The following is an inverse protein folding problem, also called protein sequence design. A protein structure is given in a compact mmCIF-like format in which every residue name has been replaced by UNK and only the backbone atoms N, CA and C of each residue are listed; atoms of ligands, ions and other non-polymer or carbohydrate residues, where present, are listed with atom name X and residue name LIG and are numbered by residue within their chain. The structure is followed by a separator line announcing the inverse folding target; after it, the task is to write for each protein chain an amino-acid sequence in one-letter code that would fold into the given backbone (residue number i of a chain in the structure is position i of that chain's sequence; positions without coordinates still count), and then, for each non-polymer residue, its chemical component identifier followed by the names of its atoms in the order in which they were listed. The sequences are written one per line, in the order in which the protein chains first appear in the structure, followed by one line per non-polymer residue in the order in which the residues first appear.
data_IF_280423388324
#
_entry.id   IF_280423388324
#
_cell.length_a   1.000
_cell.length_b   1.000
_cell.length_c   1.000
_cell.angle_alpha   90.00
_cell.angle_beta   90.00
_cell.angle_gamma   90.00
#
_symmetry.space_group_name_H-M   'P 1'
#
loop_
_entity.id
_entity.type
_entity.pdbx_description
1 polymer ?
#
# COMPACT_ATOMS: atom_id res chain seq x y z
N UNK A 1 51.09 81.79 -1.81
CA UNK A 1 51.29 80.23 -1.88
C UNK A 1 50.75 79.26 -0.76
N UNK A 2 49.45 79.64 -0.29
CA UNK A 2 48.27 78.70 0.98
C UNK A 2 47.53 78.60 0.70
N UNK A 3 46.60 78.28 -0.50
CA UNK A 3 45.47 78.33 -1.02
C UNK A 3 45.06 76.94 -1.80
N UNK A 4 45.83 76.11 -1.81
CA UNK A 4 45.80 75.05 -2.53
C UNK A 4 46.03 73.61 -2.09
N UNK A 5 46.38 73.51 -0.79
CA UNK A 5 46.64 72.20 0.41
C UNK A 5 45.44 72.41 0.62
N UNK A 6 44.89 73.50 1.54
CA UNK A 6 43.34 73.37 2.70
C UNK A 6 42.01 72.71 1.55
N UNK A 7 42.09 72.89 0.17
CA UNK A 7 41.10 72.56 -1.08
C UNK A 7 41.81 71.17 -1.41
N UNK A 8 43.23 70.48 -0.71
CA UNK A 8 43.24 69.01 -1.03
C UNK A 8 42.51 68.38 -0.08
N UNK A 9 42.91 68.86 1.51
CA UNK A 9 42.38 68.02 2.44
C UNK A 9 40.75 68.04 2.46
N UNK A 10 40.26 69.01 2.25
CA UNK A 10 38.76 69.37 2.31
C UNK A 10 38.03 67.90 1.21
N UNK A 11 38.33 68.13 -0.08
CA UNK A 11 38.23 66.58 -1.01
C UNK A 11 38.40 65.71 -0.76
N UNK A 12 39.28 65.17 0.33
CA UNK A 12 39.71 64.09 0.39
C UNK A 12 39.35 63.82 1.80
N UNK A 13 38.73 64.33 2.56
CA UNK A 13 38.02 63.95 3.84
C UNK A 13 36.34 63.69 3.28
N UNK A 14 35.95 64.69 2.29
CA UNK A 14 34.27 64.15 2.06
C UNK A 14 34.59 62.80 1.40
N UNK A 15 35.79 62.72 0.01
CA UNK A 15 35.69 61.63 -0.18
C UNK A 15 35.60 59.54 0.67
N UNK A 16 36.41 60.43 1.72
CA UNK A 16 36.45 59.13 2.53
C UNK A 16 34.94 59.05 3.60
N UNK A 17 34.56 60.11 3.70
CA UNK A 17 33.21 60.07 4.40
C UNK A 17 32.33 59.62 3.48
N UNK A 18 31.69 59.85 2.18
CA UNK A 18 30.96 59.22 1.25
C UNK A 18 31.55 57.59 0.91
N UNK A 19 32.69 57.11 1.04
CA UNK A 19 33.38 56.08 0.81
C UNK A 19 32.56 55.05 2.62
N UNK A 20 32.39 55.98 3.21
CA UNK A 20 32.17 54.99 4.69
C UNK A 20 30.71 54.93 4.51
N UNK A 21 29.93 56.28 4.44
CA UNK A 21 28.72 55.74 4.48
C UNK A 21 28.14 55.12 3.18
N UNK A 22 28.76 55.07 2.10
CA UNK A 22 28.40 54.11 0.87
C UNK A 22 28.80 52.42 1.70
N UNK A 23 29.88 52.45 2.29
CA UNK A 23 30.59 51.31 2.85
C UNK A 23 29.26 50.65 4.46
N UNK A 24 28.62 51.80 4.61
CA UNK A 24 27.25 51.51 5.97
C UNK A 24 26.33 51.00 5.63
N UNK A 25 26.16 52.01 4.10
CA UNK A 25 24.67 51.76 3.66
C UNK A 25 24.69 50.02 2.88
N UNK A 26 25.64 49.74 1.97
CA UNK A 26 25.80 48.47 1.53
C UNK A 26 25.48 47.63 2.51
N UNK A 27 26.43 47.71 3.93
CA UNK A 27 26.21 46.59 4.55
C UNK A 27 24.41 46.41 5.13
N UNK A 28 24.67 47.69 6.08
CA UNK A 28 22.83 47.51 6.09
C UNK A 28 21.74 47.20 4.78
N UNK A 29 22.13 47.63 3.60
CA UNK A 29 21.14 46.68 2.66
C UNK A 29 21.85 44.95 2.63
N UNK A 30 22.77 44.85 2.18
CA UNK A 30 22.89 43.68 3.02
C UNK A 30 22.36 42.50 3.96
N UNK A 31 22.73 43.60 5.32
CA UNK A 31 21.73 42.63 6.43
C UNK A 31 20.17 42.39 6.25
N UNK A 32 19.87 43.56 5.64
CA UNK A 32 18.13 43.84 5.27
C UNK A 32 18.10 42.28 4.71
N UNK A 33 18.78 42.63 3.65
CA UNK A 33 18.41 41.19 2.71
C UNK A 33 18.66 40.18 3.06
N UNK A 34 19.72 39.80 4.18
CA UNK A 34 19.86 38.30 4.71
C UNK A 34 18.58 38.40 5.55
N UNK A 35 18.28 39.12 6.45
CA UNK A 35 17.26 38.66 7.48
C UNK A 35 15.94 38.65 6.37
N UNK A 36 15.71 39.69 5.39
CA UNK A 36 14.50 38.74 4.53
C UNK A 36 14.54 37.79 3.92
N UNK A 37 15.71 37.16 3.58
CA UNK A 37 15.37 35.64 2.93
C UNK A 37 15.62 34.91 4.19
N UNK A 38 16.46 35.18 5.23
CA UNK A 38 16.44 33.99 6.40
C UNK A 38 14.97 33.82 6.94
N UNK A 39 13.78 35.06 6.81
CA UNK A 39 12.39 35.30 7.20
C UNK A 39 11.56 34.21 6.06
N UNK A 40 11.78 34.78 5.06
CA UNK A 40 11.42 33.75 3.37
C UNK A 40 11.51 32.26 4.13
N UNK A 41 13.07 31.65 4.19
CA UNK A 41 13.09 30.51 4.16
C UNK A 41 12.65 29.53 5.42
N UNK A 42 12.43 30.75 6.64
CA UNK A 42 11.87 30.18 7.89
C UNK A 42 10.47 29.72 7.57
N UNK A 43 9.71 30.97 6.80
CA UNK A 43 7.63 31.07 6.20
C UNK A 43 7.90 29.50 5.48
N UNK A 44 8.61 29.11 4.75
CA UNK A 44 9.08 28.13 3.53
C UNK A 44 9.41 27.45 4.12
N UNK A 45 9.93 26.87 5.26
CA UNK A 45 9.61 25.64 6.39
C UNK A 45 8.43 25.27 6.61
N UNK A 46 7.96 26.51 7.34
CA UNK A 46 6.57 26.83 8.35
C UNK A 46 5.69 25.79 7.63
N UNK A 47 5.33 26.83 6.28
CA UNK A 47 4.56 26.66 5.28
C UNK A 47 4.59 25.03 4.86
N UNK A 48 5.94 24.35 4.83
CA UNK A 48 6.22 22.96 4.47
C UNK A 48 5.80 22.07 5.63
N UNK A 49 6.25 22.56 7.37
CA UNK A 49 5.87 21.81 8.38
C UNK A 49 4.11 21.68 8.59
N UNK A 50 3.29 23.17 8.27
CA UNK A 50 2.21 23.28 8.67
C UNK A 50 1.48 21.82 7.57
N UNK A 51 1.69 21.63 6.02
CA UNK A 51 1.20 20.99 5.03
C UNK A 51 2.04 19.71 5.52
N UNK A 52 3.07 19.29 5.89
CA UNK A 52 3.58 18.19 6.87
C UNK A 52 2.73 17.69 7.73
N UNK A 53 1.85 18.24 9.02
CA UNK A 53 1.11 18.25 9.71
C UNK A 53 -0.14 17.87 9.60
N UNK A 54 -0.25 18.07 8.23
CA UNK A 54 -2.27 17.54 7.94
C UNK A 54 -3.32 18.79 8.21
N UNK A 55 -2.73 20.05 8.35
CA UNK A 55 -3.49 20.86 9.31
C UNK A 55 -4.52 21.39 8.49
N UNK A 56 -3.99 20.80 7.14
CA UNK A 56 -4.85 21.55 5.68
C UNK A 56 -5.93 20.45 5.03
N UNK A 57 -5.55 19.36 5.82
CA UNK A 57 -6.10 18.34 5.41
C UNK A 57 -8.04 18.82 5.80
N UNK A 58 -8.64 18.77 5.24
CA UNK A 58 -9.96 19.08 5.55
C UNK A 58 -10.65 17.96 5.48
N UNK A 59 -10.65 17.22 6.95
CA UNK A 59 -11.40 16.10 7.27
C UNK A 59 -12.56 16.17 7.38
N UNK A 60 -13.22 17.43 6.94
CA UNK A 60 -14.49 18.00 7.23
C UNK A 60 -15.40 18.81 6.02
N UNK A 61 -15.14 17.58 4.95
CA UNK A 61 -16.86 17.89 4.07
C UNK A 61 -17.89 17.43 4.93
N UNK A 62 -18.59 17.94 5.70
CA UNK A 62 -19.85 17.56 6.75
C UNK A 62 -20.50 16.91 5.39
N UNK A 63 -20.71 15.53 5.29
CA UNK A 63 -21.28 14.40 4.20
C UNK A 63 -22.87 14.64 4.90
N UNK A 64 -23.33 15.66 4.80
CA UNK A 64 -24.97 15.71 5.37
C UNK A 64 -25.72 14.33 4.46
N UNK A 65 -25.06 13.87 3.08
CA UNK A 65 -25.85 13.31 2.76
C UNK A 65 -25.39 11.83 2.24
N UNK A 66 -26.54 11.35 1.91
CA UNK A 66 -26.60 9.35 1.89
C UNK A 66 -25.32 9.03 1.08
N UNK A 67 -24.36 8.02 1.23
CA UNK A 67 -23.52 7.72 -0.06
C UNK A 67 -23.10 6.37 0.37
N UNK A 68 -22.72 5.57 -0.59
CA UNK A 68 -21.89 4.98 -1.00
C UNK A 68 -20.15 4.75 -0.35
N UNK A 69 -19.92 3.78 0.41
CA UNK A 69 -18.75 3.78 1.38
C UNK A 69 -17.46 3.14 0.64
N UNK A 70 -16.60 3.31 0.11
CA UNK A 70 -15.62 2.49 -1.03
C UNK A 70 -14.34 2.44 0.17
N UNK A 71 -13.55 0.86 0.22
CA UNK A 71 -12.61 0.48 0.75
C UNK A 71 -12.08 -0.05 -0.06
N UNK A 72 -10.63 0.59 -0.48
CA UNK A 72 -10.02 -0.36 -1.62
C UNK A 72 -9.28 -1.40 -0.71
N UNK A 73 -8.59 -2.23 -1.48
CA UNK A 73 -7.83 -3.21 -1.05
C UNK A 73 -7.08 -3.79 -2.76
N UNK A 74 -5.87 -2.87 -2.86
CA UNK A 74 -5.06 -3.19 -3.68
C UNK A 74 -3.45 -3.45 -3.67
N UNK A 75 -2.97 -4.63 -4.89
CA UNK A 75 -1.95 -4.98 -4.05
C UNK A 75 -1.59 -6.12 -3.35
N UNK A 76 -0.46 -6.46 -2.95
CA UNK A 76 -0.40 -7.67 -2.20
C UNK A 76 -0.95 -7.45 -0.76
N UNK A 77 -1.70 -8.68 -0.12
CA UNK A 77 -1.69 -8.43 0.89
C UNK A 77 -0.35 -9.15 1.80
N UNK A 78 -0.31 -8.37 2.61
CA UNK A 78 1.12 -8.69 3.76
C UNK A 78 0.77 -7.77 5.06
N UNK A 79 1.19 -7.81 6.09
CA UNK A 79 1.97 -7.54 7.09
C UNK A 79 2.56 -5.67 6.96
N UNK A 80 3.00 -5.69 6.15
CA UNK A 80 3.32 -4.26 5.96
C UNK A 80 3.19 -3.48 4.44
N UNK A 81 1.66 -4.06 4.04
CA UNK A 81 1.67 -3.19 2.28
C UNK A 81 0.57 -2.24 3.29
N UNK A 82 0.38 -1.44 2.58
CA UNK A 82 -1.21 -1.00 2.77
C UNK A 82 -2.41 -1.26 2.30
N UNK A 83 -2.61 -2.84 1.91
CA UNK A 83 -3.20 -3.92 1.92
C UNK A 83 -2.96 -4.92 3.02
N UNK A 84 -2.68 -4.31 4.59
CA UNK A 84 -2.73 -4.97 5.59
C UNK A 84 -3.98 -5.20 6.34
N UNK A 85 -4.26 -6.26 6.98
CA UNK A 85 -5.47 -6.16 7.76
C UNK A 85 -6.24 -4.70 9.04
N UNK A 86 -4.73 -4.44 9.48
CA UNK A 86 -4.82 -3.35 10.02
C UNK A 86 -5.70 -1.98 9.37
N UNK A 87 -5.25 -2.32 8.17
CA UNK A 87 -5.44 -0.94 7.16
C UNK A 87 -7.04 -1.03 7.13
N UNK A 88 -6.73 -2.31 5.79
CA UNK A 88 -8.50 -2.46 5.54
C UNK A 88 -9.69 -2.12 6.43
N UNK A 89 -9.61 -2.91 7.80
CA UNK A 89 -10.10 -3.43 8.95
C UNK A 89 -10.13 -1.97 9.40
N UNK A 90 -9.71 -0.63 9.16
CA UNK A 90 -9.73 0.71 10.14
C UNK A 90 -10.80 1.01 8.88
N UNK A 91 -10.50 1.21 8.05
CA UNK A 91 -11.14 1.51 6.76
C UNK A 91 -12.97 1.12 6.63
N UNK A 92 -12.72 -0.16 6.96
CA UNK A 92 -14.35 -1.04 6.86
C UNK A 92 -15.15 -0.09 8.28
N UNK A 93 -14.54 0.11 9.12
CA UNK A 93 -14.80 0.03 10.72
C UNK A 93 -15.41 1.40 10.18
N UNK A 94 -14.37 2.50 9.88
CA UNK A 94 -14.82 3.73 9.81
C UNK A 94 -16.15 3.68 8.79
N UNK A 95 -16.07 3.09 7.34
CA UNK A 95 -17.19 3.10 6.46
C UNK A 95 -18.37 2.84 6.98
N UNK A 96 -18.49 1.34 8.27
CA UNK A 96 -19.80 0.50 8.54
C UNK A 96 -19.65 1.63 9.90
N UNK A 97 -19.28 2.89 10.21
CA UNK A 97 -19.66 3.19 11.46
C UNK A 97 -20.06 4.82 11.33
N UNK A 98 -20.34 5.15 9.54
CA UNK A 98 -20.89 6.30 9.32
C UNK A 98 -22.29 6.13 9.08
N UNK A 99 -22.96 6.92 9.58
CA UNK A 99 -24.68 7.17 9.66
C UNK A 99 -25.17 7.44 8.15
N UNK A 100 -24.37 7.76 7.29
CA UNK A 100 -24.89 8.24 6.23
C UNK A 100 -24.65 7.22 4.99
N UNK A 101 -23.78 6.42 5.39
CA UNK A 101 -23.35 5.16 4.46
C UNK A 101 -24.49 3.90 4.28
N UNK A 102 -24.57 4.15 2.88
CA UNK A 102 -26.02 3.17 2.62
C UNK A 102 -25.59 1.94 2.12
N UNK A 103 -24.28 1.61 1.95
CA UNK A 103 -23.71 0.55 1.52
C UNK A 103 -22.05 0.67 1.25
N UNK A 104 -21.80 -0.61 1.62
CA UNK A 104 -20.30 -0.79 1.56
C UNK A 104 -19.64 -1.15 0.16
N UNK A 105 -18.77 -0.85 -0.55
CA UNK A 105 -17.92 -1.38 -1.34
C UNK A 105 -16.18 -1.82 -1.46
N UNK A 106 -16.32 -2.76 -1.22
CA UNK A 106 -14.77 -2.95 -1.04
C UNK A 106 -13.74 -3.22 -2.18
N UNK A 107 -13.35 -2.31 -3.13
CA UNK A 107 -13.13 -2.62 -4.26
C UNK A 107 -11.59 -3.00 -4.32
N UNK A 108 -11.31 -4.22 -4.93
CA UNK A 108 -10.39 -5.09 -4.92
C UNK A 108 -9.10 -5.63 -6.31
N UNK A 109 -8.11 -4.69 -6.47
CA UNK A 109 -7.55 -5.18 -7.58
C UNK A 109 -5.64 -5.75 -6.71
N UNK A 110 -6.30 -6.77 -6.29
CA UNK A 110 -5.20 -8.08 -5.55
C UNK A 110 -4.58 -9.33 -6.31
N UNK A 111 -3.75 -9.30 -6.35
CA UNK A 111 -2.94 -10.74 -6.73
C UNK A 111 -2.84 -12.00 -5.26
N UNK A 112 -3.07 -11.59 -4.19
CA UNK A 112 -3.64 -12.14 -2.57
C UNK A 112 -2.72 -12.08 -1.69
N UNK A 113 -1.70 -12.82 -1.15
CA UNK A 113 -0.82 -12.96 -0.36
C UNK A 113 -0.90 -13.77 1.04
N UNK A 114 -0.52 -12.94 1.92
CA UNK A 114 -0.50 -13.78 3.62
C UNK A 114 -1.85 -14.25 3.87
N UNK A 115 -2.14 -15.44 3.85
CA UNK A 115 -3.38 -16.23 4.21
C UNK A 115 -3.71 -15.89 5.88
N UNK A 116 -3.11 -15.26 6.61
CA UNK A 116 -2.96 -14.74 8.23
C UNK A 116 -3.78 -13.25 7.78
N UNK A 117 -3.42 -12.21 7.22
CA UNK A 117 -3.83 -11.25 6.55
C UNK A 117 -4.97 -11.24 6.00
N UNK A 118 -5.51 -12.18 5.09
CA UNK A 118 -6.47 -12.59 4.30
C UNK A 118 -7.17 -12.72 5.56
N UNK A 119 -7.56 -13.84 6.14
CA UNK A 119 -8.79 -14.29 7.46
C UNK A 119 -8.87 -13.37 8.18
N UNK A 120 -7.73 -12.62 8.74
CA UNK A 120 -8.32 -11.46 9.72
C UNK A 120 -9.50 -10.42 8.76
N UNK A 121 -8.82 -9.76 7.55
CA UNK A 121 -9.88 -9.10 6.86
C UNK A 121 -11.05 -10.12 6.49
N UNK A 122 -11.50 -10.85 6.34
CA UNK A 122 -12.50 -12.06 6.11
C UNK A 122 -13.09 -12.07 7.56
N UNK A 123 -12.71 -12.29 8.59
CA UNK A 123 -13.24 -12.54 9.85
C UNK A 123 -13.84 -10.94 10.31
N UNK A 124 -13.37 -9.39 10.12
CA UNK A 124 -14.15 -8.40 10.74
C UNK A 124 -14.95 -8.26 9.52
N UNK A 125 -15.11 -8.37 8.18
CA UNK A 125 -16.14 -8.44 7.12
C UNK A 125 -17.15 -8.94 7.80
N UNK A 126 -17.26 -10.51 8.12
CA UNK A 126 -18.34 -10.72 8.60
C UNK A 126 -19.02 -10.50 10.12
N UNK A 127 -17.96 -10.02 10.79
CA UNK A 127 -17.89 -9.50 12.35
C UNK A 127 -18.95 -8.05 11.53
N UNK A 128 -18.56 -7.13 10.63
CA UNK A 128 -19.25 -6.14 10.79
C UNK A 128 -20.53 -6.20 10.11
N UNK A 129 -20.49 -7.19 9.12
CA UNK A 129 -22.26 -7.53 8.52
C UNK A 129 -23.09 -8.06 9.55
N UNK A 130 -22.34 -9.00 10.20
CA UNK A 130 -23.34 -9.22 11.57
C UNK A 130 -23.66 -7.82 12.41
N UNK A 131 -22.82 -7.02 12.68
CA UNK A 131 -23.23 -5.77 13.74
C UNK A 131 -24.04 -5.02 12.92
N UNK A 132 -24.24 -4.29 11.57
CA UNK A 132 -24.70 -3.74 10.86
C UNK A 132 -25.64 -4.23 10.08
N UNK A 133 -26.55 -5.25 9.71
CA UNK A 133 -27.30 -6.04 8.93
C UNK A 133 -27.99 -5.31 7.80
N UNK A 134 -28.14 -3.73 8.10
CA UNK A 134 -28.77 -3.50 7.47
C UNK A 134 -27.93 -2.42 6.22
N UNK A 135 -27.06 -2.56 6.50
CA UNK A 135 -25.48 -1.78 5.56
C UNK A 135 -24.84 -3.32 4.47
N UNK A 136 -25.22 -3.46 3.22
CA UNK A 136 -24.84 -4.44 2.68
C UNK A 136 -23.05 -4.03 2.51
N UNK A 137 -22.41 -4.94 2.17
CA UNK A 137 -21.20 -4.65 1.87
C UNK A 137 -20.95 -5.50 0.23
N UNK A 138 -20.43 -4.68 -0.74
CA UNK A 138 -20.22 -5.63 -2.31
C UNK A 138 -18.99 -5.79 -2.41
N UNK A 139 -18.04 -6.50 -2.81
CA UNK A 139 -16.80 -6.60 -3.59
C UNK A 139 -16.90 -6.18 -4.99
N UNK A 140 -16.21 -5.60 -4.94
CA UNK A 140 -16.25 -5.28 -6.82
C UNK A 140 -14.84 -5.75 -7.25
N UNK A 141 -14.71 -6.26 -8.21
CA UNK A 141 -13.06 -6.68 -8.33
C UNK A 141 -13.07 -5.56 -9.86
N UNK A 142 -11.36 -5.24 -9.65
CA UNK A 142 -10.99 -4.14 -11.07
C UNK A 142 -10.07 -5.42 -11.86
N UNK A 143 -9.21 -5.15 -11.84
CA UNK A 143 -8.25 -6.75 -12.80
C UNK A 143 -8.40 -7.66 -12.23
N UNK A 144 -7.87 -7.83 -11.20
CA UNK A 144 -7.50 -9.28 -10.66
C UNK A 144 -7.96 -9.16 -9.00
N UNK A 145 -8.48 -9.95 -8.40
CA UNK A 145 -9.05 -10.99 -6.92
C UNK A 145 -8.65 -12.27 -6.91
N UNK A 146 -7.37 -12.66 -6.49
CA UNK A 146 -6.32 -13.84 -7.00
C UNK A 146 -6.24 -14.65 -5.18
N UNK A 147 -6.39 -15.67 -4.57
CA UNK A 147 -5.75 -16.05 -4.06
C UNK A 147 -6.59 -15.52 -2.54
N UNK A 148 -5.69 -15.25 -1.35
CA UNK A 148 -5.62 -14.20 -0.44
C UNK A 148 -6.43 -12.95 -0.91
N UNK A 149 -6.81 -12.35 -1.94
CA UNK A 149 -7.57 -11.37 -2.33
C UNK A 149 -9.05 -12.09 -2.34
N UNK A 150 -9.09 -13.30 -3.11
CA UNK A 150 -10.49 -13.89 -3.70
C UNK A 150 -10.97 -14.71 -1.69
N UNK A 151 -10.36 -15.09 -1.34
CA UNK A 151 -10.52 -15.95 0.40
C UNK A 151 -10.75 -14.51 1.42
N UNK A 152 -10.57 -13.38 0.83
CA UNK A 152 -11.32 -11.83 1.45
C UNK A 152 -12.70 -11.83 0.73
N UNK A 153 -12.44 -11.82 -0.45
CA UNK A 153 -13.81 -11.10 -1.53
C UNK A 153 -15.06 -12.12 -0.99
N UNK A 154 -14.64 -13.72 -0.98
CA UNK A 154 -16.30 -14.58 -0.72
C UNK A 154 -16.80 -13.99 0.90
N UNK A 155 -16.13 -12.69 1.74
CA UNK A 155 -17.19 -12.42 3.07
C UNK A 155 -18.40 -11.42 2.33
N UNK A 156 -18.10 -11.11 1.05
CA UNK A 156 -19.05 -10.28 0.77
C UNK A 156 -20.50 -11.06 0.55
N UNK A 157 -21.61 -10.03 0.27
CA UNK A 157 -22.99 -10.36 0.12
C UNK A 157 -22.85 -10.52 -1.53
N UNK A 158 -22.85 -9.68 -2.27
CA UNK A 158 -21.92 -10.38 -3.48
C UNK A 158 -20.84 -9.75 -3.98
N UNK A 159 -20.35 -10.59 -5.03
CA UNK A 159 -19.04 -10.46 -5.70
C UNK A 159 -19.54 -9.73 -7.08
N UNK A 160 -19.38 -8.18 -7.50
CA UNK A 160 -18.92 -7.56 -9.12
C UNK A 160 -17.42 -7.92 -9.52
N UNK A 161 -18.03 -8.04 -11.02
CA UNK A 161 -16.74 -8.28 -11.93
C UNK A 161 -17.36 -7.39 -13.38
N UNK A 162 -15.28 -7.39 -13.82
CA UNK A 162 -15.75 -6.90 -15.46
C UNK A 162 -15.55 -8.77 -16.03
N UNK A 163 -15.68 -8.52 -17.27
CA UNK A 163 -15.70 -9.73 -18.06
C UNK A 163 -14.26 -10.32 -18.05
N UNK A 164 -13.37 -9.17 -18.01
CA UNK A 164 -12.23 -9.61 -18.31
C UNK A 164 -11.15 -9.64 -16.74
N UNK A 165 -11.76 -9.62 -15.82
CA UNK A 165 -11.43 -9.77 -14.45
C UNK A 165 -10.57 -11.09 -14.41
N UNK A 166 -9.85 -11.35 -13.72
CA UNK A 166 -9.13 -12.33 -12.77
C UNK A 166 -9.42 -12.62 -12.24
N UNK A 167 -10.21 -14.00 -11.75
CA UNK A 167 -10.77 -14.56 -10.64
C UNK A 167 -10.38 -16.12 -10.20
N UNK A 168 -10.24 -15.94 -9.20
CA UNK A 168 -9.62 -17.27 -8.20
C UNK A 168 -8.59 -18.10 -7.78
N UNK A 169 -7.59 -18.37 -8.34
CA UNK A 169 -6.81 -18.87 -8.04
C UNK A 169 -6.17 -19.59 -6.01
N UNK A 170 -7.40 -20.26 -6.15
CA UNK A 170 -7.87 -20.79 -4.57
C UNK A 170 -7.13 -22.24 -4.57
N UNK A 171 -5.88 -21.78 -3.97
CA UNK A 171 -4.76 -22.22 -4.00
C UNK A 171 -4.18 -22.38 -2.95
N UNK A 172 -2.44 -22.55 -2.21
CA UNK A 172 -1.49 -22.20 -1.67
C UNK A 172 -0.44 -22.78 -1.91
N UNK A 173 0.89 -22.18 -1.82
CA UNK A 173 1.56 -22.83 -2.57
C UNK A 173 2.78 -21.82 -1.35
N UNK A 174 3.88 -22.84 -1.76
CA UNK A 174 5.36 -22.35 -0.58
C UNK A 174 6.59 -22.86 -1.98
N UNK A 175 6.85 -21.72 -1.78
CA UNK A 175 7.68 -21.37 -3.01
C UNK A 175 9.51 -21.32 -2.27
N UNK A 176 10.41 -21.86 -2.90
CA UNK A 176 11.90 -21.85 -2.61
C UNK A 176 12.75 -22.50 -3.70
N UNK A 177 14.36 -22.29 -3.67
CA UNK A 177 15.31 -22.63 -4.46
C UNK A 177 16.25 -23.30 -3.56
N UNK A 178 16.59 -24.77 -4.03
CA UNK A 178 18.08 -25.31 -3.51
C UNK A 178 19.33 -24.89 -4.41
N UNK A 179 20.38 -24.75 -3.06
CA UNK A 179 21.45 -23.83 -3.88
C UNK A 179 22.78 -24.84 -3.64
N UNK A 180 23.05 -25.84 -3.00
CA UNK A 180 23.58 -27.49 -2.53
C UNK A 180 24.10 -27.42 -3.90
N UNK A 181 23.63 -27.94 -5.39
CA UNK A 181 24.55 -28.35 -6.31
C UNK A 181 25.72 -26.86 -7.28
N UNK A 182 24.79 -25.89 -6.64
CA UNK A 182 26.23 -24.97 -7.19
C UNK A 182 26.82 -24.56 -5.76
N UNK A 183 26.98 -24.46 -4.91
CA UNK A 183 28.03 -25.00 -3.75
C UNK A 183 29.00 -25.63 -4.01
N UNK A 184 28.58 -27.39 -4.41
CA UNK A 184 29.40 -27.95 -4.57
C UNK A 184 30.27 -27.67 -5.75
N UNK A 185 29.72 -27.06 -6.88
CA UNK A 185 30.82 -26.74 -7.83
C UNK A 185 31.48 -25.73 -7.60
N UNK A 186 31.19 -24.59 -6.66
CA UNK A 186 32.40 -23.81 -6.27
C UNK A 186 32.96 -24.03 -5.36
N UNK A 187 32.73 -25.25 -4.67
CA UNK A 187 33.78 -25.79 -3.64
C UNK A 187 33.32 -25.56 -2.39
N UNK A 188 32.25 -24.51 -1.86
CA UNK A 188 31.19 -24.07 -1.12
C UNK A 188 30.96 -25.08 0.04
N UNK A 189 31.37 -25.07 1.35
CA UNK A 189 30.65 -26.30 2.37
C UNK A 189 29.48 -25.50 3.06
N UNK A 190 28.53 -26.09 3.13
CA UNK A 190 27.88 -25.88 4.58
C UNK A 190 27.62 -26.28 5.50
N UNK A 191 28.03 -25.57 6.78
CA UNK A 191 28.62 -25.93 8.07
C UNK A 191 27.17 -25.70 9.08
N UNK A 192 26.18 -26.54 8.67
CA UNK A 192 24.91 -25.93 9.87
C UNK A 192 24.78 -27.44 11.07
N UNK A 193 24.91 -26.10 12.26
CA UNK A 193 24.87 -26.75 13.34
C UNK A 193 23.24 -26.42 14.00
N UNK A 194 22.59 -27.19 14.43
CA UNK A 194 21.58 -26.84 15.18
C UNK A 194 21.04 -27.60 16.07
N UNK A 195 20.13 -26.91 17.12
CA UNK A 195 19.17 -27.91 18.30
C UNK A 195 18.02 -27.92 18.08
N UNK A 196 17.56 -29.23 17.83
CA UNK A 196 16.44 -28.87 17.42
C UNK A 196 16.54 -30.17 16.11
N UNK A 197 15.50 -31.02 15.77
CA UNK A 197 16.11 -31.69 14.77
C UNK A 197 15.88 -31.50 13.14
N UNK A 198 14.29 -30.44 13.18
CA UNK A 198 13.78 -29.55 12.32
C UNK A 198 13.91 -28.57 12.03
N UNK A 199 15.19 -27.83 13.26
CA UNK A 199 15.86 -26.61 12.87
C UNK A 199 16.12 -25.83 11.45
N UNK A 200 17.10 -26.68 11.00
CA UNK A 200 16.37 -26.39 9.34
C UNK A 200 16.25 -26.78 8.03
N UNK A 201 14.60 -27.14 8.66
CA UNK A 201 13.69 -27.15 7.49
C UNK A 201 13.35 -26.34 6.41
N UNK A 202 13.45 -27.06 5.36
CA UNK A 202 13.49 -26.67 3.86
C UNK A 202 14.57 -25.83 4.09
N UNK A 203 15.98 -25.79 4.56
CA UNK A 203 17.23 -25.07 4.15
C UNK A 203 17.70 -25.20 3.03
N UNK A 204 17.67 -24.19 1.80
CA UNK A 204 17.72 -23.78 0.72
C UNK A 204 19.36 -24.30 0.27
N UNK A 205 20.22 -24.22 1.51
CA UNK A 205 21.86 -24.37 1.35
C UNK A 205 21.85 -25.82 1.53
N UNK A 206 20.94 -26.75 2.03
CA UNK A 206 21.43 -27.99 2.71
C UNK A 206 20.28 -29.40 1.62
N UNK A 207 20.80 -30.51 1.41
CA UNK A 207 20.06 -31.29 0.47
C UNK A 207 18.64 -31.25 0.74
N UNK A 208 18.22 -31.62 -0.14
CA UNK A 208 16.37 -31.58 0.43
C UNK A 208 16.51 -33.28 0.68
N UNK A 209 15.59 -33.14 1.79
CA UNK A 209 14.51 -33.91 2.62
C UNK A 209 13.64 -34.40 2.57
N UNK A 210 13.06 -35.59 2.38
CA UNK A 210 11.69 -36.21 1.94
C UNK A 210 10.78 -35.84 2.33
N UNK A 211 11.00 -36.15 3.84
CA UNK A 211 10.32 -36.36 4.90
C UNK A 211 10.13 -34.74 5.12
N UNK A 212 10.96 -33.44 5.04
CA UNK A 212 10.60 -32.21 5.04
C UNK A 212 9.21 -31.70 4.09
N UNK A 213 9.33 -32.01 2.67
CA UNK A 213 9.10 -32.33 1.93
C UNK A 213 7.42 -32.31 2.10
N UNK A 214 7.27 -33.80 2.78
CA UNK A 214 5.95 -34.36 2.84
C UNK A 214 4.88 -33.85 4.29
N UNK A 215 5.56 -33.02 5.00
CA UNK A 215 5.52 -32.43 5.97
C UNK A 215 4.99 -31.07 5.91
N UNK A 216 5.90 -30.82 4.73
CA UNK A 216 5.34 -29.23 3.95
C UNK A 216 4.39 -29.18 3.48
N UNK A 217 3.83 -30.24 2.30
CA UNK A 217 2.55 -30.73 1.86
C UNK A 217 1.41 -31.06 2.87
N UNK A 218 1.40 -31.50 3.65
CA UNK A 218 0.06 -31.40 4.78
C UNK A 218 -0.06 -30.31 5.10
N UNK A 219 0.98 -29.47 5.28
CA UNK A 219 0.78 -28.14 6.50
C UNK A 219 -0.23 -27.28 4.82
N UNK A 220 0.52 -27.61 3.83
CA UNK A 220 0.20 -26.78 2.60
C UNK A 220 -1.18 -26.82 2.54
N UNK A 221 -1.69 -28.36 2.46
CA UNK A 221 -3.18 -28.57 2.74
C UNK A 221 -4.10 -28.37 3.55
N UNK A 222 -3.29 -28.52 4.72
CA UNK A 222 -4.66 -27.78 5.79
C UNK A 222 -4.85 -26.60 5.67
N UNK A 223 -4.01 -25.49 4.94
CA UNK A 223 -4.37 -24.25 4.46
C UNK A 223 -5.14 -23.94 3.64
N UNK A 224 -4.85 -25.41 2.46
CA UNK A 224 -5.92 -25.14 1.09
C UNK A 224 -7.26 -25.45 1.90
N UNK A 225 -7.31 -26.47 2.68
CA UNK A 225 -8.67 -27.35 3.09
C UNK A 225 -9.25 -25.65 4.04
N UNK A 226 -8.72 -25.15 4.57
CA UNK A 226 -9.64 -23.70 5.78
C UNK A 226 -9.76 -22.85 4.49
N UNK A 227 -9.53 -23.00 3.47
CA UNK A 227 -9.65 -21.67 2.13
C UNK A 227 -10.82 -22.27 1.41
N UNK A 228 -10.66 -23.78 1.14
CA UNK A 228 -11.79 -24.14 0.28
C UNK A 228 -13.02 -24.46 1.61
N UNK A 229 -13.00 -24.08 2.18
CA UNK A 229 -14.16 -23.98 3.67
C UNK A 229 -14.77 -22.67 3.42
N UNK A 230 -13.97 -21.94 3.75
CA UNK A 230 -14.60 -20.38 3.78
C UNK A 230 -15.12 -19.75 2.02
N UNK A 231 -14.26 -20.40 0.78
CA UNK A 231 -15.23 -20.73 -0.21
C UNK A 231 -16.74 -21.08 -0.16
N UNK A 232 -16.73 -22.48 0.42
CA UNK A 232 -17.91 -22.85 0.31
C UNK A 232 -18.61 -22.41 0.85
N UNK A 233 -18.45 -21.69 2.39
CA UNK A 233 -19.62 -20.90 3.23
C UNK A 233 -20.09 -19.63 2.58
N UNK A 234 -18.53 -18.60 2.32
CA UNK A 234 -19.07 -17.77 1.76
C UNK A 234 -20.04 -17.90 0.27
N UNK A 235 -19.80 -18.53 -0.91
CA UNK A 235 -20.76 -18.60 -1.84
C UNK A 235 -21.80 -19.74 -1.73
N UNK A 236 -21.91 -20.80 -1.23
CA UNK A 236 -23.16 -21.40 -0.89
C UNK A 236 -23.28 -22.11 -1.48
N UNK A 237 -24.72 -21.77 -2.22
CA UNK A 237 -25.35 -22.92 -3.59
C UNK A 237 -25.26 -22.15 -4.71
N UNK A 238 -24.62 -21.04 -4.47
CA UNK A 238 -24.53 -20.31 -6.00
C UNK A 238 -22.96 -20.99 -6.78
N UNK A 239 -22.05 -21.87 -5.89
CA UNK A 239 -20.90 -22.32 -6.01
C UNK A 239 -21.23 -23.82 -6.93
N UNK A 240 -20.86 -24.11 -8.29
CA UNK A 240 -21.28 -24.73 -9.16
C UNK A 240 -20.05 -25.94 -8.72
N UNK A 241 -20.97 -27.37 -8.51
CA UNK A 241 -19.67 -28.75 -7.83
C UNK A 241 -18.77 -28.59 -9.25
N UNK A 242 -17.51 -28.54 -9.17
CA UNK A 242 -16.44 -28.50 -10.09
C UNK A 242 -15.07 -28.77 -9.29
N UNK A 243 -14.62 -29.85 -9.41
CA UNK A 243 -13.20 -30.27 -8.36
C UNK A 243 -12.04 -29.30 -8.93
N UNK A 244 -12.11 -28.73 -10.63
CA UNK A 244 -11.22 -27.60 -10.83
C UNK A 244 -11.42 -26.48 -10.23
N UNK A 245 -12.36 -25.52 -9.72
CA UNK A 245 -12.64 -24.35 -8.61
C UNK A 245 -11.62 -24.50 -7.55
N UNK A 246 -11.34 -25.71 -7.24
CA UNK A 246 -10.35 -25.62 -6.07
C UNK A 246 -9.20 -25.97 -6.50
N UNK A 247 -8.37 -26.07 -7.64
CA UNK A 247 -7.16 -26.51 -8.02
C UNK A 247 -5.95 -25.67 -8.11
N UNK A 248 -6.14 -24.20 -7.78
CA UNK A 248 -5.57 -22.88 -7.48
C UNK A 248 -5.76 -22.15 -9.19
N UNK A 249 -6.46 -22.98 -10.10
CA UNK A 249 -6.45 -22.36 -11.15
C UNK A 249 -7.09 -21.10 -11.32
N UNK A 250 -6.74 -19.91 -12.15
CA UNK A 250 -7.31 -18.66 -12.53
C UNK A 250 -8.72 -18.68 -13.39
N UNK A 251 -9.77 -17.73 -13.52
CA UNK A 251 -10.65 -17.52 -14.50
C UNK A 251 -11.01 -16.49 -14.72
N UNK A 252 -11.61 -15.99 -16.59
CA UNK A 252 -12.18 -14.66 -16.24
C UNK A 252 -13.06 -14.22 -15.43
N UNK A 253 -13.55 -13.06 -15.50
CA UNK A 253 -15.20 -12.45 -14.78
C UNK A 253 -16.43 -13.14 -15.49
N UNK A 254 -15.84 -13.26 -16.53
CA UNK A 254 -17.51 -13.88 -17.26
C UNK A 254 -17.00 -15.19 -16.91
N UNK A 255 -16.38 -16.30 -17.12
CA UNK A 255 -16.21 -17.69 -16.72
C UNK A 255 -16.28 -17.77 -15.20
N UNK A 256 -16.01 -16.78 -14.39
CA UNK A 256 -16.10 -16.99 -12.68
C UNK A 256 -17.58 -16.53 -12.27
N UNK A 257 -18.33 -15.93 -13.19
CA UNK A 257 -19.85 -15.87 -12.84
C UNK A 257 -20.54 -17.47 -13.32
N UNK A 258 -20.26 -17.85 -14.62
CA UNK A 258 -20.80 -19.10 -14.28
C UNK A 258 -20.68 -19.98 -13.77
N UNK A 259 -19.03 -20.42 -13.06
CA UNK A 259 -18.73 -20.98 -12.08
C UNK A 259 -19.30 -20.91 -10.70
N UNK A 260 -19.95 -19.79 -10.68
CA UNK A 260 -20.55 -18.82 -9.26
C UNK A 260 -19.46 -18.57 -7.85
N UNK A 261 -18.21 -18.01 -8.76
CA UNK A 261 -17.36 -17.52 -7.92
C UNK A 261 -17.72 -16.41 -7.89
N UNK A 262 -18.36 -15.69 -8.86
CA UNK A 262 -19.09 -14.27 -8.72
C UNK A 262 -20.29 -13.97 -9.19
N UNK A 263 -20.97 -12.89 -8.70
CA UNK A 263 -22.53 -12.69 -8.76
C UNK A 263 -22.83 -11.61 -10.05
N UNK A 264 -22.30 -11.11 -10.21
CA UNK A 264 -22.82 -9.84 -11.66
C UNK A 264 -21.76 -9.55 -12.61
N UNK A 265 -21.90 -8.87 -13.69
CA UNK A 265 -20.54 -8.20 -13.86
C UNK A 265 -21.29 -6.91 -13.42
N UNK A 266 -20.41 -5.73 -13.13
CA UNK A 266 -20.57 -4.41 -12.68
C UNK A 266 -19.10 -3.30 -12.42
N UNK A 267 -19.12 -2.06 -12.04
CA UNK A 267 -17.95 -1.50 -11.59
C UNK A 267 -18.84 -0.83 -10.66
N UNK A 268 -17.59 -0.15 -9.68
CA UNK A 268 -17.88 0.24 -8.61
C UNK A 268 -19.20 1.76 -8.58
N UNK A 269 -19.09 2.40 -9.47
CA UNK A 269 -20.20 3.32 -10.35
C UNK A 269 -21.27 2.74 -10.56
N UNK A 270 -21.13 1.97 -10.78
CA UNK A 270 -23.00 0.95 -11.66
C UNK A 270 -23.60 0.02 -10.38
N UNK A 271 -22.71 -0.19 -8.96
CA UNK A 271 -23.18 -0.86 -7.91
C UNK A 271 -23.79 0.34 -6.67
N UNK A 272 -22.93 1.79 -6.81
CA UNK A 272 -23.39 2.78 -6.23
C UNK A 272 -24.39 3.42 -6.40
N UNK A 273 -24.50 3.78 -8.19
CA UNK A 273 -25.86 4.29 -8.49
C UNK A 273 -26.99 2.97 -8.37
N UNK A 274 -27.10 2.00 -9.25
CA UNK A 274 -27.95 0.80 -9.46
C UNK A 274 -28.08 -0.44 -8.07
N UNK A 275 -27.31 -0.65 -7.24
CA UNK A 275 -27.54 -1.53 -6.56
C UNK A 275 -27.38 -0.92 -5.25
N UNK A 276 -26.82 -0.26 -4.19
CA UNK A 276 -26.72 0.66 -3.39
C UNK A 276 -27.86 1.78 -3.54
N UNK A 277 -28.04 2.48 -4.59
CA UNK A 277 -28.81 3.72 -4.88
C UNK A 277 -28.49 5.29 -4.19
N UNK A 278 -26.95 4.76 -3.77
CA UNK A 278 -26.16 6.30 -3.20
C UNK A 278 -25.29 6.16 -4.25
N UNK A 279 -25.87 7.16 -5.18
CA UNK A 279 -24.46 7.73 -5.89
C UNK A 279 -23.20 8.14 -5.89
N UNK A 280 -23.19 8.77 -4.72
CA UNK A 280 -22.28 9.66 -4.02
C UNK A 280 -21.46 8.92 -3.60
N UNK A 281 -19.65 8.99 -3.77
CA UNK A 281 -18.72 7.44 -3.11
C UNK A 281 -17.97 8.36 -2.63
N UNK A 282 -17.43 8.00 -1.49
CA UNK A 282 -17.03 8.11 -0.38
C UNK A 282 -15.69 7.41 0.04
N UNK A 283 -14.33 7.86 -0.27
CA UNK A 283 -13.39 6.89 0.46
C UNK A 283 -12.52 6.59 1.79
N UNK A 284 -13.13 5.85 2.71
CA UNK A 284 -12.68 5.66 3.42
C UNK A 284 -10.94 4.58 3.64
N UNK A 285 -10.51 4.27 2.43
CA UNK A 285 -9.30 3.46 2.49
C UNK A 285 -8.34 4.46 3.46
N UNK A 286 -7.85 3.88 4.10
CA UNK A 286 -6.65 4.11 5.15
C UNK A 286 -5.42 4.70 4.48
N UNK A 287 -5.10 5.59 4.68
CA UNK A 287 -4.11 6.58 3.66
C UNK A 287 -2.54 6.54 4.41
N UNK A 288 -1.57 6.04 3.68
CA UNK A 288 -0.44 6.43 4.63
C UNK A 288 -0.10 7.50 4.90
N UNK A 289 0.19 8.04 5.85
CA UNK A 289 0.59 9.12 6.06
C UNK A 289 1.86 9.94 5.69
N UNK A 290 1.52 11.37 5.23
CA UNK A 290 2.39 12.02 3.99
C UNK A 290 4.33 11.25 4.43
N UNK A 291 4.62 11.29 5.69
CA UNK A 291 5.86 11.16 6.28
C UNK A 291 6.38 9.73 6.04
N UNK A 292 5.38 8.20 6.41
CA UNK A 292 5.50 7.74 5.59
C UNK A 292 5.87 7.11 3.88
N UNK A 293 4.43 7.90 3.20
CA UNK A 293 5.17 8.00 1.88
C UNK A 293 6.77 9.03 1.31
N UNK A 294 6.67 9.68 2.22
CA UNK A 294 8.16 10.73 2.26
C UNK A 294 9.32 9.52 2.38
N UNK A 295 9.47 8.55 3.48
CA UNK A 295 10.41 8.24 4.16
C UNK A 295 10.78 6.75 3.05
N UNK A 296 9.49 6.27 2.14
CA UNK A 296 9.49 5.04 1.40
C UNK A 296 9.92 5.74 0.18
N UNK A 297 9.40 6.87 -0.36
CA UNK A 297 10.20 7.40 -1.58
C UNK A 297 11.61 7.64 -1.52
N UNK A 298 12.21 8.39 -0.43
CA UNK A 298 13.62 8.36 0.35
C UNK A 298 14.39 7.71 -0.13
N UNK A 299 14.03 6.42 0.60
CA UNK A 299 14.36 4.83 0.42
C UNK A 299 14.42 4.27 -0.92
N UNK A 300 13.35 4.05 -1.28
CA UNK A 300 14.07 3.24 -2.73
C UNK A 300 14.24 4.63 -3.57
N UNK A 301 14.55 5.36 -3.25
CA UNK A 301 15.18 6.25 -4.55
C UNK A 301 16.69 6.30 -3.71
N UNK A 302 17.23 5.91 -3.09
CA UNK A 302 17.98 5.62 -2.06
C UNK A 302 18.90 4.61 -2.72
N UNK A 303 18.20 3.05 -2.49
CA UNK A 303 18.33 2.16 -3.31
C UNK A 303 18.38 2.35 -4.88
N UNK A 304 17.86 2.56 -5.20
CA UNK A 304 18.39 2.97 -6.87
C UNK A 304 19.15 3.88 -7.20
N UNK A 305 19.52 4.91 -6.60
CA UNK A 305 20.73 5.28 -6.57
C UNK A 305 21.91 4.45 -5.92
N UNK A 306 22.26 3.59 -5.02
CA UNK A 306 22.85 2.76 -5.12
C UNK A 306 23.34 1.64 -6.41
N UNK A 307 21.98 1.03 -6.70
CA UNK A 307 22.27 0.68 -7.85
C UNK A 307 22.68 0.39 -8.99
N UNK A 308 22.00 2.06 -9.13
CA UNK A 308 23.00 2.55 -10.50
C UNK A 308 24.81 3.24 -10.06
N UNK A 309 24.52 3.42 -9.28
CA UNK A 309 26.00 3.62 -8.83
C UNK A 309 26.74 2.25 -8.89
N UNK A 310 26.21 1.34 -8.88
CA UNK A 310 27.06 0.12 -8.66
C UNK A 310 27.01 -0.30 -10.55
N UNK A 311 26.13 0.27 -10.85
CA UNK A 311 26.31 -0.51 -12.38
C UNK A 311 27.30 0.41 -13.33
N UNK A 312 28.23 1.88 -12.60
CA UNK A 312 29.13 2.73 -13.46
C UNK A 312 30.31 1.78 -13.41
N UNK A 313 30.53 0.73 -12.75
CA UNK A 313 31.50 0.35 -12.23
C UNK A 313 31.69 -1.25 -13.45
N UNK A 314 30.82 -1.56 -14.19
CA UNK A 314 30.87 -2.34 -15.51
C UNK A 314 31.16 -1.73 -16.97
N UNK A 315 31.34 -0.33 -17.13
CA UNK A 315 31.54 0.07 -18.28
C UNK A 315 33.25 0.68 -18.36
N UNK A 316 33.95 -0.25 -17.85
CA UNK A 316 35.19 0.27 -17.83
C UNK A 316 36.07 -0.94 -18.56
#
# INVERSE_FOLDING_TARGET
MFDSEDRKEGWEKQTLEKLAFSSVNEQRRARRWGIFFKSLTFLYLFILLFIGLGWFHDDGVAMSDKHTAIVELRGEISANSISSADNVNEGLKNAFKDKNTQGVILRINSPGGSPVQAGYINDEIQRLRAEYPDIPLYAVIEDICASGGYYVAVAADKIFVDKASIVGSIGVLMNGFGFTGTMEKLGIERRLLTAGENKGFLDAFSPSNPQQQEYAKEMLNDIHQQFIQVVQKGRGKRLKDKSEIFSGIVWTGQKSIELGLADSLGNADYVAREIIKAESIVDFTTKESFAERFARRLGSASTNALINAGNWWKLR
#
